data_IF_194359840751
#
_entry.id   IF_194359840751
#
_cell.length_a   1.000
_cell.length_b   1.000
_cell.length_c   1.000
_cell.angle_alpha   90.00
_cell.angle_beta   90.00
_cell.angle_gamma   90.00
#
_symmetry.space_group_name_H-M   'P 1'
#
loop_
_entity.id
_entity.type
_entity.pdbx_description
1 polymer ?
#
# COMPACT_ATOMS: atom_id res chain seq x y z
N UNK A 1 11.29 2.19 -0.28
CA UNK A 1 10.85 2.52 0.97
C UNK A 1 9.65 2.03 0.88
N UNK A 2 9.37 1.11 1.99
CA UNK A 2 8.48 -0.16 1.45
C UNK A 2 7.00 0.45 2.43
N UNK A 3 7.50 1.58 3.79
CA UNK A 3 6.54 2.41 4.56
C UNK A 3 6.50 3.82 3.74
N UNK A 4 4.74 4.55 3.68
CA UNK A 4 4.94 4.78 3.32
C UNK A 4 3.39 6.08 3.63
N UNK A 5 3.00 7.28 3.70
CA UNK A 5 1.88 7.87 4.19
C UNK A 5 0.83 7.23 3.12
N UNK A 6 0.09 6.71 3.49
CA UNK A 6 -1.32 6.55 2.70
C UNK A 6 -2.26 7.77 2.36
N UNK A 7 -2.09 8.53 1.75
CA UNK A 7 -2.73 9.38 1.06
C UNK A 7 -2.97 9.77 -0.56
N UNK A 8 -3.74 8.52 -1.41
CA UNK A 8 -3.21 8.58 -3.02
C UNK A 8 -3.96 9.85 -4.01
N UNK A 9 -5.00 9.97 -3.04
CA UNK A 9 -6.24 11.25 -3.69
C UNK A 9 -5.86 12.91 -3.13
N UNK A 10 -4.82 12.36 -2.19
CA UNK A 10 -4.81 14.26 -1.49
C UNK A 10 -6.08 15.16 -1.12
N UNK A 11 -7.15 14.30 -1.36
CA UNK A 11 -8.57 15.16 -0.91
C UNK A 11 -8.55 16.48 0.03
N UNK A 12 -9.01 17.30 0.07
CA UNK A 12 -9.14 18.31 1.36
C UNK A 12 -9.79 18.37 1.97
N UNK A 13 -11.49 17.01 1.93
CA UNK A 13 -12.79 16.80 2.64
C UNK A 13 -12.19 15.74 3.32
N UNK A 14 -10.80 14.76 3.13
CA UNK A 14 -10.54 13.73 3.56
C UNK A 14 -10.56 13.88 4.89
N UNK A 15 -11.58 13.06 5.89
CA UNK A 15 -11.72 13.18 7.55
C UNK A 15 -10.99 12.11 8.19
N UNK A 16 -10.22 11.57 7.62
CA UNK A 16 -9.26 9.68 7.98
C UNK A 16 -8.07 10.55 8.71
N UNK A 17 -8.09 9.93 9.48
CA UNK A 17 -6.69 10.56 10.18
C UNK A 17 -5.38 9.97 9.52
N UNK A 18 -4.23 10.47 9.93
CA UNK A 18 -3.05 10.13 9.06
C UNK A 18 -2.53 8.49 9.24
N UNK A 19 -2.60 7.99 8.51
CA UNK A 19 -1.62 6.47 8.68
C UNK A 19 -0.54 6.16 7.24
N UNK A 20 0.41 4.98 7.94
CA UNK A 20 1.06 4.58 6.79
C UNK A 20 0.36 3.84 6.06
N UNK A 21 0.60 3.53 4.81
CA UNK A 21 0.67 2.36 3.98
C UNK A 21 2.26 1.20 4.02
N UNK A 22 1.61 0.24 4.17
CA UNK A 22 2.47 -1.75 3.72
C UNK A 22 1.59 -1.79 3.22
N UNK A 23 2.50 -2.27 2.04
CA UNK A 23 1.94 -3.29 0.55
C UNK A 23 2.98 -4.12 0.52
N UNK A 24 2.64 -5.44 0.75
CA UNK A 24 4.13 -6.41 0.30
C UNK A 24 3.99 -6.53 -1.24
N UNK A 25 2.95 -6.26 -2.01
CA UNK A 25 2.73 -6.24 -3.89
C UNK A 25 1.83 -5.14 -4.05
N UNK A 26 2.26 -4.97 -5.69
CA UNK A 26 1.91 -3.78 -6.22
C UNK A 26 0.59 -4.16 -6.99
N UNK A 27 -0.94 -3.60 -7.11
CA UNK A 27 -1.43 -4.11 -7.90
C UNK A 27 -2.48 -5.65 -6.89
N UNK A 28 -3.61 -6.18 -7.76
CA UNK A 28 -3.99 -7.38 -7.37
C UNK A 28 -4.63 -7.78 -8.67
N UNK A 29 -4.70 -9.09 -8.64
CA UNK A 29 -4.91 -10.00 -10.04
C UNK A 29 -6.57 -10.66 -10.01
N UNK A 30 -7.34 -10.06 -8.83
CA UNK A 30 -8.62 -10.20 -8.53
C UNK A 30 -9.74 -9.63 -9.80
N UNK A 31 -8.89 -8.29 -9.73
CA UNK A 31 -10.03 -7.95 -10.98
C UNK A 31 -11.26 -7.24 -10.73
N UNK A 32 -11.72 -6.51 -9.57
CA UNK A 32 -13.05 -5.87 -9.25
C UNK A 32 -13.07 -4.93 -10.35
N UNK A 33 -14.72 -4.70 -10.59
CA UNK A 33 -15.23 -3.86 -11.22
C UNK A 33 -15.01 -2.48 -10.92
N UNK A 34 -15.42 -2.66 -9.23
CA UNK A 34 -15.09 -1.41 -8.44
C UNK A 34 -13.84 -1.15 -7.84
N UNK A 35 -12.46 -1.68 -8.28
CA UNK A 35 -11.28 -1.37 -7.44
C UNK A 35 -10.62 -0.30 -7.76
N UNK A 36 -10.74 1.06 -6.98
CA UNK A 36 -10.42 1.74 -6.69
C UNK A 36 -8.46 2.29 -6.63
N UNK A 37 -7.72 0.97 -7.07
CA UNK A 37 -6.50 1.18 -6.47
C UNK A 37 -6.00 1.40 -8.39
N UNK A 38 -7.15 1.12 -9.27
CA UNK A 38 -6.91 1.20 -10.82
C UNK A 38 -6.66 2.47 -10.76
N UNK A 39 -7.32 3.76 -10.01
CA UNK A 39 -7.38 5.28 -10.34
C UNK A 39 -5.96 5.88 -10.04
N UNK A 40 -4.83 5.22 -9.12
CA UNK A 40 -3.73 5.47 -8.91
C UNK A 40 -2.51 4.85 -8.92
N UNK A 41 -2.54 3.69 -9.68
CA UNK A 41 -1.55 2.56 -9.69
C UNK A 41 -2.14 1.84 -11.13
N UNK A 42 -0.66 2.49 -12.06
CA UNK A 42 -0.51 1.97 -13.08
C UNK A 42 -0.35 0.29 -13.21
N UNK A 43 -1.37 -0.16 -14.23
CA UNK A 43 -1.21 -1.72 -14.16
C UNK A 43 -1.70 -2.17 -13.37
N UNK A 44 -3.14 -1.73 -12.44
CA UNK A 44 -2.87 -2.16 -11.38
C UNK A 44 -3.77 -3.56 -11.17
N UNK A 45 -4.17 -4.42 -11.73
CA UNK A 45 -4.49 -5.86 -12.10
C UNK A 45 -3.42 -6.58 -12.51
N UNK A 46 -2.27 -6.39 -12.61
CA UNK A 46 -0.97 -7.03 -13.01
C UNK A 46 -0.29 -7.09 -11.55
N UNK A 47 -0.69 -7.89 -10.54
CA UNK A 47 0.45 -8.30 -9.29
C UNK A 47 1.43 -8.59 -9.43
N UNK A 48 2.26 -7.73 -8.62
CA UNK A 48 4.04 -8.05 -8.56
C UNK A 48 4.80 -7.53 -6.98
N UNK A 49 4.96 -9.00 -6.80
CA UNK A 49 5.85 -8.43 -5.30
C UNK A 49 6.99 -7.27 -5.44
N UNK A 50 7.19 -7.14 -3.94
CA UNK A 50 7.61 -6.28 -3.95
C UNK A 50 9.37 -6.87 -3.31
N UNK A 51 11.06 -6.48 -4.09
CA UNK A 51 11.57 -7.47 -3.89
C UNK A 51 12.30 -7.16 -2.49
N UNK A 52 12.61 -7.72 -1.35
CA UNK A 52 13.71 -7.11 -0.46
C UNK A 52 12.68 -6.38 0.95
N UNK A 53 11.49 -6.26 0.67
CA UNK A 53 10.50 -6.19 1.83
C UNK A 53 10.90 -5.74 3.00
N UNK A 54 11.39 -6.96 3.61
CA UNK A 54 11.69 -7.34 4.79
C UNK A 54 12.82 -5.76 5.46
N UNK A 55 14.15 -6.36 4.46
CA UNK A 55 14.78 -4.67 4.21
C UNK A 55 14.81 -3.28 4.79
N UNK A 56 14.11 -3.17 3.69
CA UNK A 56 13.68 -1.61 3.75
C UNK A 56 12.41 -1.68 4.32
N UNK A 57 11.55 -2.61 4.90
CA UNK A 57 11.09 -2.28 6.30
C UNK A 57 12.36 -2.23 7.68
N UNK A 58 12.38 -2.99 7.76
CA UNK A 58 13.37 -2.37 8.97
C UNK A 58 14.23 -0.88 8.58
N UNK A 59 14.79 -0.48 8.03
CA UNK A 59 15.43 0.74 7.44
C UNK A 59 14.24 1.54 7.86
N UNK A 60 13.45 1.63 7.28
CA UNK A 60 12.38 2.36 7.10
C UNK A 60 11.51 2.68 8.78
N UNK A 61 11.45 1.43 9.61
CA UNK A 61 11.27 1.68 11.07
C UNK A 61 11.78 2.60 11.74
N UNK A 62 13.20 3.09 11.29
CA UNK A 62 14.14 4.37 11.88
C UNK A 62 13.40 5.46 11.99
N UNK A 63 12.99 5.38 10.58
CA UNK A 63 12.32 7.26 10.69
C UNK A 63 10.64 7.43 10.93
N UNK A 64 10.16 6.36 11.14
CA UNK A 64 8.40 6.32 11.53
C UNK A 64 8.47 6.72 12.65
N UNK A 65 7.05 8.32 12.97
CA UNK A 65 6.23 8.26 13.80
C UNK A 65 5.23 7.01 14.50
N UNK A 66 5.53 6.74 15.56
CA UNK A 66 4.86 5.45 16.44
C UNK A 66 3.31 6.11 16.64
N UNK A 67 3.63 7.11 16.58
CA UNK A 67 1.78 7.21 17.22
C UNK A 67 1.18 7.44 15.55
N UNK A 68 0.95 6.79 14.64
CA UNK A 68 0.48 6.66 13.45
C UNK A 68 0.73 5.51 12.80
N UNK A 69 -0.92 5.08 13.02
CA UNK A 69 -1.11 3.47 13.02
C UNK A 69 -0.36 3.28 11.14
N UNK A 70 0.09 1.85 10.88
CA UNK A 70 0.54 1.65 9.86
C UNK A 70 -0.73 0.00 9.55
N UNK A 71 -1.48 0.66 8.22
CA UNK A 71 -2.42 -0.29 7.71
C UNK A 71 -1.91 -0.70 6.22
N UNK A 72 -2.07 -2.06 6.34
CA UNK A 72 -1.61 -3.40 5.49
C UNK A 72 -2.94 -3.60 4.10
N UNK A 73 -2.16 -3.47 3.30
CA UNK A 73 -2.79 -3.98 1.84
C UNK A 73 -4.16 -3.06 1.57
N UNK A 74 -3.36 -1.83 1.58
CA UNK A 74 -4.62 -0.82 0.99
C UNK A 74 -4.68 -0.64 -0.30
N UNK A 75 -3.71 -1.22 -0.79
CA UNK A 75 -3.48 -0.93 -2.60
C UNK A 75 -3.08 -2.50 -3.13
N UNK A 76 -3.20 -3.32 -2.68
CA UNK A 76 -3.08 -4.86 -2.99
C UNK A 76 -3.90 -5.60 -2.05
N UNK A 77 -4.30 -7.08 -2.46
CA UNK A 77 -4.58 -8.16 -1.57
C UNK A 77 -3.67 -8.41 -0.96
N UNK A 78 -4.05 -8.83 0.47
CA UNK A 78 -2.96 -9.59 1.61
C UNK A 78 -2.44 -10.87 1.13
N UNK A 79 -2.90 -11.44 0.07
CA UNK A 79 -2.97 -12.95 -0.13
C UNK A 79 -3.27 -13.24 -1.47
N UNK A 80 -2.68 -12.51 -2.00
CA UNK A 80 -2.90 -12.45 -3.97
C UNK A 80 -2.09 -14.51 -3.87
N UNK A 81 -2.86 -14.78 -4.94
CA UNK A 81 -2.54 -15.99 -5.33
C UNK A 81 -0.83 -16.38 -5.94
N UNK A 82 -0.63 -15.03 -6.14
CA UNK A 82 0.96 -15.15 -6.19
C UNK A 82 1.70 -15.89 -5.08
N UNK A 83 2.19 -17.23 -4.91
CA UNK A 83 3.28 -17.90 -4.39
C UNK A 83 3.90 -18.44 -5.11
#
# INVERSE_FOLDING_TARGET
>A
MAITYFDPWRDPLCTCPRKYSLNPYTGCEHRCVYCYITSYIPRGFECRIKKNLLGEVKRDRKKLNKKIPISMSNSSDPYTTME
#
